data_IF_769320732402
#
_entry.id   IF_769320732402
#
_cell.length_a   1.000
_cell.length_b   1.000
_cell.length_c   1.000
_cell.angle_alpha   90.00
_cell.angle_beta   90.00
_cell.angle_gamma   90.00
#
_symmetry.space_group_name_H-M   'P 1'
#
loop_
_entity.id
_entity.type
_entity.pdbx_description
1 polymer ?
#
# COMPACT_ATOMS: atom_id res chain seq x y z
N UNK A 1 11.14 3.42 10.95
CA UNK A 1 10.12 2.92 10.40
C UNK A 1 9.78 4.17 9.83
N UNK A 2 9.40 3.76 8.87
CA UNK A 2 9.07 4.77 7.29
C UNK A 2 7.31 4.44 7.76
N UNK A 3 6.71 5.89 7.81
CA UNK A 3 5.23 5.19 7.28
C UNK A 3 4.91 5.85 6.42
N UNK A 4 3.72 5.52 5.39
CA UNK A 4 3.26 5.79 4.20
C UNK A 4 1.67 5.60 4.21
N UNK A 5 1.54 6.98 3.83
CA UNK A 5 -0.18 7.39 4.24
C UNK A 5 -0.98 6.37 2.82
N UNK A 6 -2.40 6.15 3.14
CA UNK A 6 -3.17 6.09 1.82
C UNK A 6 -3.83 7.02 1.65
N UNK A 7 -4.61 7.31 0.63
CA UNK A 7 -5.15 8.41 -0.30
C UNK A 7 -5.75 8.86 0.78
N UNK A 8 -5.96 10.66 0.90
CA UNK A 8 -6.75 11.53 1.49
C UNK A 8 -5.11 11.61 3.23
N UNK A 9 -4.97 10.62 3.34
CA UNK A 9 -4.59 10.63 4.75
C UNK A 9 -3.09 11.26 4.73
N UNK A 10 -1.84 11.47 5.76
CA UNK A 10 -1.50 12.22 6.05
C UNK A 10 0.22 11.62 6.34
N UNK A 11 1.54 12.19 6.14
CA UNK A 11 2.61 11.78 7.01
C UNK A 11 2.31 11.89 8.50
N UNK A 12 1.59 13.01 9.09
CA UNK A 12 1.32 12.94 10.22
C UNK A 12 0.21 12.18 11.36
N UNK A 13 0.01 10.97 10.18
CA UNK A 13 -0.94 9.90 10.91
C UNK A 13 0.65 8.96 11.34
N UNK A 14 2.35 9.19 11.25
CA UNK A 14 2.86 8.40 11.73
C UNK A 14 2.72 8.36 13.07
N UNK A 15 2.68 10.05 13.69
CA UNK A 15 2.51 10.02 14.81
C UNK A 15 1.73 8.97 15.77
N UNK A 16 0.99 8.22 15.38
CA UNK A 16 0.01 6.90 16.03
C UNK A 16 0.88 6.05 16.07
N UNK A 17 1.91 5.94 15.21
CA UNK A 17 2.93 4.42 15.25
C UNK A 17 3.65 4.63 16.47
N UNK A 18 4.32 6.19 16.59
CA UNK A 18 5.44 5.96 17.77
C UNK A 18 5.10 4.97 18.76
N UNK A 19 3.96 4.77 19.32
CA UNK A 19 3.63 4.17 20.56
C UNK A 19 3.31 2.75 20.64
N UNK A 20 3.73 2.36 19.36
CA UNK A 20 3.71 0.95 18.84
C UNK A 20 4.94 0.42 18.80
N UNK A 21 6.19 1.57 18.22
CA UNK A 21 7.50 1.35 17.89
C UNK A 21 8.28 2.47 19.02
N UNK A 22 8.44 2.27 20.36
CA UNK A 22 8.89 2.96 21.32
C UNK A 22 10.11 3.07 21.41
N UNK A 23 11.13 2.05 20.82
CA UNK A 23 12.40 1.79 20.52
C UNK A 23 12.96 2.79 19.27
N UNK A 24 12.05 2.95 18.08
CA UNK A 24 12.60 3.23 17.32
C UNK A 24 11.83 4.70 16.58
N UNK A 25 12.98 5.26 15.54
CA UNK A 25 12.27 6.49 15.06
C UNK A 25 11.50 6.03 14.31
N UNK A 26 10.12 7.16 14.07
CA UNK A 26 8.85 7.04 13.28
C UNK A 26 9.24 8.04 12.46
N UNK A 27 9.29 7.97 11.18
CA UNK A 27 8.88 9.25 10.44
C UNK A 27 7.90 9.03 9.55
N UNK A 28 7.38 9.82 8.98
CA UNK A 28 6.07 9.57 8.13
C UNK A 28 6.79 10.18 7.08
N UNK A 29 5.87 9.88 5.46
CA UNK A 29 7.01 10.25 4.67
C UNK A 29 5.42 10.65 3.57
N UNK A 30 5.98 12.47 3.45
CA UNK A 30 5.06 13.44 2.50
C UNK A 30 5.19 13.33 1.31
N UNK A 31 5.03 12.16 0.78
CA UNK A 31 5.03 12.03 -0.66
C UNK A 31 3.76 12.82 -1.36
N UNK A 32 3.81 13.15 -2.54
CA UNK A 32 2.81 14.09 -3.39
C UNK A 32 2.44 13.10 -4.61
N UNK A 33 3.06 11.87 -4.86
CA UNK A 33 3.13 11.43 -6.40
C UNK A 33 1.57 11.02 -6.42
N UNK A 34 1.45 10.74 -7.53
CA UNK A 34 -0.31 10.66 -8.36
C UNK A 34 -0.35 9.54 -9.05
N UNK A 35 1.13 9.32 -9.57
CA UNK A 35 1.08 8.02 -10.47
C UNK A 35 2.40 7.11 -10.37
N UNK A 36 2.49 6.26 -10.44
CA UNK A 36 3.38 5.05 -10.42
C UNK A 36 4.72 5.25 -10.84
N UNK A 37 4.70 6.63 -11.64
CA UNK A 37 6.52 6.76 -12.33
C UNK A 37 6.97 7.56 -11.45
N UNK A 38 5.96 8.46 -11.27
CA UNK A 38 5.71 9.60 -10.42
C UNK A 38 6.59 9.06 -8.89
N UNK A 39 5.64 7.99 -8.20
CA UNK A 39 6.29 7.33 -6.72
C UNK A 39 7.68 6.62 -7.06
N UNK A 40 7.50 6.29 -8.79
CA UNK A 40 9.16 5.35 -8.42
C UNK A 40 10.18 6.55 -8.42
N UNK A 41 10.39 7.31 -8.73
CA UNK A 41 11.23 8.51 -8.30
C UNK A 41 11.27 8.94 -7.33
N UNK A 42 9.97 9.47 -6.39
CA UNK A 42 10.17 9.88 -5.35
C UNK A 42 10.26 9.34 -3.83
N UNK A 43 9.75 7.81 -4.09
CA UNK A 43 10.00 6.65 -3.22
C UNK A 43 11.25 7.08 -3.19
N UNK A 44 11.57 5.95 -4.26
CA UNK A 44 13.34 5.65 -4.41
C UNK A 44 14.13 6.44 -3.94
N UNK A 45 13.93 7.59 -4.51
CA UNK A 45 15.11 8.81 -3.94
C UNK A 45 14.90 9.55 -2.23
N UNK A 46 13.75 9.44 -1.98
CA UNK A 46 13.26 9.54 -0.18
C UNK A 46 13.98 8.31 0.96
N UNK A 47 13.90 7.19 0.08
CA UNK A 47 14.33 5.37 1.08
C UNK A 47 16.01 5.78 0.76
N UNK A 48 16.01 6.01 -0.65
CA UNK A 48 17.74 5.89 -0.71
C UNK A 48 18.54 6.99 0.40
N UNK A 49 18.01 7.99 0.61
CA UNK A 49 18.26 9.22 0.97
C UNK A 49 18.45 8.80 2.88
N UNK A 50 16.64 7.79 3.37
CA UNK A 50 17.11 7.21 4.68
C UNK A 50 17.50 5.85 4.70
N UNK A 51 18.00 5.23 3.99
CA UNK A 51 18.82 4.29 3.98
C UNK A 51 20.06 4.87 3.96
N UNK A 52 20.65 5.73 3.43
CA UNK A 52 22.33 6.13 3.43
C UNK A 52 22.52 6.22 5.16
N UNK A 53 21.77 6.43 5.70
CA UNK A 53 21.42 7.16 7.51
C UNK A 53 21.20 6.12 8.40
N UNK A 54 20.70 4.93 8.14
CA UNK A 54 20.30 4.29 9.04
C UNK A 54 20.59 2.54 8.61
N UNK A 55 20.83 1.79 9.50
CA UNK A 55 21.18 0.37 9.50
C UNK A 55 20.16 -0.81 8.72
N UNK A 56 18.51 -0.40 9.25
CA UNK A 56 17.24 -0.60 9.21
C UNK A 56 16.66 -0.05 9.11
N UNK A 57 16.05 0.07 8.13
CA UNK A 57 14.63 0.45 7.48
C UNK A 57 13.35 -0.37 7.35
N UNK A 58 11.93 -0.26 8.29
CA UNK A 58 11.11 -0.92 8.26
C UNK A 58 9.76 -0.09 7.73
N UNK A 59 9.23 -0.29 6.77
CA UNK A 59 7.92 0.26 5.79
C UNK A 59 7.04 -0.50 6.61
N UNK A 60 5.70 0.92 6.83
CA UNK A 60 4.56 0.60 7.28
C UNK A 60 3.86 1.39 5.79
N UNK A 61 2.68 0.77 5.60
CA UNK A 61 2.11 1.48 4.28
C UNK A 61 0.56 0.91 4.51
N UNK A 62 -0.22 2.11 4.13
CA UNK A 62 -1.64 1.96 3.90
C UNK A 62 -1.87 1.86 2.16
N UNK A 63 -2.81 0.91 2.19
CA UNK A 63 -3.65 1.18 0.66
C UNK A 63 -2.96 1.40 -0.23
N UNK A 64 -3.03 2.44 -1.50
CA UNK A 64 -2.57 3.02 -2.61
C UNK A 64 -0.91 3.21 -2.17
N UNK A 65 -0.81 3.90 -1.03
CA UNK A 65 0.46 4.16 -0.44
C UNK A 65 1.34 3.13 -0.52
N UNK A 66 0.96 1.64 0.13
CA UNK A 66 1.33 0.06 -0.34
C UNK A 66 1.41 -0.02 -1.49
N UNK A 67 0.71 0.41 -2.51
CA UNK A 67 1.07 0.10 -4.40
C UNK A 67 2.33 1.04 -4.67
N UNK A 68 2.57 2.63 -4.15
CA UNK A 68 3.51 2.55 -4.45
C UNK A 68 4.94 2.46 -3.75
N UNK A 69 4.47 2.09 -2.67
CA UNK A 69 5.99 1.64 -1.52
C UNK A 69 6.28 0.26 -2.74
N UNK A 70 5.62 -0.62 -3.07
CA UNK A 70 5.77 -2.59 -3.57
C UNK A 70 5.83 -2.04 -4.97
N UNK A 71 5.65 -1.22 -5.73
CA UNK A 71 6.03 -0.46 -7.01
C UNK A 71 7.25 0.34 -7.15
N UNK A 72 7.70 0.89 -6.35
CA UNK A 72 9.53 1.80 -6.16
C UNK A 72 10.27 1.08 -5.58
N UNK A 73 10.01 1.07 -4.13
CA UNK A 73 11.09 -0.37 -3.25
C UNK A 73 11.73 -2.07 -4.24
N UNK A 74 12.40 -2.33 -3.02
CA UNK A 74 13.41 -3.31 -3.37
C UNK A 74 13.96 -3.60 -1.80
N UNK A 75 14.59 -5.00 -1.29
CA UNK A 75 15.24 -5.39 -0.26
C UNK A 75 16.42 -4.62 -0.51
N UNK A 76 17.10 -3.40 -1.04
CA UNK A 76 17.98 -2.82 -1.08
C UNK A 76 17.98 -1.56 0.24
N UNK A 77 16.38 -1.05 0.40
CA UNK A 77 16.51 -0.01 0.44
C UNK A 77 15.30 0.13 1.96
N UNK A 78 14.62 -1.30 1.77
CA UNK A 78 13.88 -1.91 2.89
C UNK A 78 13.76 -3.12 3.50
N UNK A 79 14.08 -3.41 4.75
CA UNK A 79 14.54 -4.79 5.02
C UNK A 79 13.03 -5.37 5.82
N UNK A 80 12.12 -4.70 5.95
CA UNK A 80 10.58 -5.21 6.41
C UNK A 80 9.48 -4.46 6.21
N UNK A 81 8.59 -4.56 5.49
CA UNK A 81 7.42 -4.10 5.35
C UNK A 81 5.70 -4.72 6.45
N UNK A 82 5.23 -3.58 6.73
CA UNK A 82 3.80 -4.15 7.71
C UNK A 82 2.93 -3.67 6.33
N UNK A 83 1.87 -3.90 5.71
CA UNK A 83 1.10 -3.84 4.90
C UNK A 83 -0.53 -3.52 5.27
N UNK A 84 -0.99 -2.44 5.48
CA UNK A 84 -2.48 -1.78 5.93
C UNK A 84 -3.09 -1.71 4.51
N UNK A 85 -4.12 -2.58 4.98
CA UNK A 85 -5.96 -3.24 3.66
C UNK A 85 -4.71 -2.65 2.48
N UNK A 86 -3.48 -3.10 1.65
CA UNK A 86 -3.09 -2.74 0.73
C UNK A 86 -3.52 -2.97 -0.55
N UNK A 87 -3.03 -2.01 -1.74
CA UNK A 87 -3.60 -2.44 -2.97
C UNK A 87 -2.55 -2.86 -3.59
N UNK A 88 -2.50 -4.15 -3.83
CA UNK A 88 -1.20 -4.95 -4.33
C UNK A 88 -1.52 -5.41 -5.59
N UNK A 89 -2.69 -5.30 -6.53
CA UNK A 89 -3.00 -5.09 -7.60
C UNK A 89 -4.24 -4.23 -8.34
N UNK A 90 -2.91 -3.29 -8.85
CA UNK A 90 -3.47 -1.86 -9.01
C UNK A 90 -4.71 -1.77 -10.56
N UNK A 91 -3.82 -2.84 -11.69
CA UNK A 91 -4.67 -3.76 -12.97
C UNK A 91 -6.12 -4.22 -12.35
N UNK A 92 -6.41 -4.95 -11.70
CA UNK A 92 -7.44 -5.57 -11.27
C UNK A 92 -8.21 -4.03 -10.34
N UNK A 93 -7.51 -3.51 -9.73
CA UNK A 93 -8.88 -1.97 -8.99
C UNK A 93 -9.17 -1.05 -10.09
N UNK A 94 -8.41 -0.99 -11.36
CA UNK A 94 -8.40 0.16 -12.33
C UNK A 94 -9.43 -0.68 -13.00
N UNK A 95 -9.77 -1.75 -13.11
CA UNK A 95 -10.69 -2.54 -14.00
C UNK A 95 -11.78 -2.86 -13.79
N UNK A 96 -12.11 -2.78 -12.16
CA UNK A 96 -12.91 -2.47 -11.14
C UNK A 96 -13.99 -1.17 -11.36
N UNK A 97 -12.85 -0.05 -11.07
CA UNK A 97 -12.88 1.09 -11.18
C UNK A 97 -13.90 1.20 -12.56
N UNK A 98 -13.51 0.89 -13.63
CA UNK A 98 -14.19 0.49 -15.30
C UNK A 98 -15.37 -0.07 -15.19
N UNK A 99 -14.93 -0.85 -14.33
CA UNK A 99 -17.29 -1.71 -14.26
C UNK A 99 -17.84 -1.27 -13.60
N UNK A 100 -17.58 -0.29 -12.30
CA UNK A 100 -18.29 0.74 -11.60
C UNK A 100 -18.92 1.83 -12.15
N UNK A 101 -17.76 2.36 -13.19
CA UNK A 101 -18.41 3.41 -14.10
C UNK A 101 -18.88 3.59 -15.60
N UNK A 102 -19.05 1.90 -15.61
CA UNK A 102 -19.46 1.19 -16.71
C UNK A 102 -18.71 1.93 -18.08
N UNK A 103 -17.42 1.77 -18.46
CA UNK A 103 -16.56 2.45 -19.06
C UNK A 103 -15.79 1.53 -19.73
N UNK A 104 -15.41 0.92 -21.23
CA UNK A 104 -15.09 -0.36 -21.93
C UNK A 104 -13.54 0.42 -22.06
N UNK A 105 -12.56 -0.86 -21.99
CA UNK A 105 -11.25 -0.69 -22.31
C UNK A 105 -10.55 -0.13 -23.43
N UNK A 106 -11.85 -0.03 -24.32
CA UNK A 106 -11.56 0.44 -26.15
C UNK A 106 -12.53 2.11 -25.59
N UNK A 107 -12.95 2.26 -24.83
CA UNK A 107 -13.63 3.67 -24.70
C UNK A 107 -12.32 4.66 -23.42
N UNK A 108 -11.84 3.75 -22.66
CA UNK A 108 -11.06 4.59 -22.23
C UNK A 108 -9.47 4.79 -23.02
N UNK A 109 -9.29 4.17 -23.97
CA UNK A 109 -7.85 3.60 -24.52
C UNK A 109 -8.07 5.26 -25.77
N UNK A 110 -9.82 5.30 -26.21
CA UNK A 110 -10.09 6.50 -27.14
C UNK A 110 -9.81 7.10 -26.17
N UNK A 111 -10.47 7.50 -25.26
CA UNK A 111 -10.31 8.89 -24.37
C UNK A 111 -9.21 9.17 -23.98
N UNK A 112 -8.20 8.56 -23.73
CA UNK A 112 -7.00 8.70 -22.44
C UNK A 112 -7.37 8.58 -21.47
N UNK A 113 -8.35 9.88 -20.77
CA UNK A 113 -8.67 9.88 -19.61
C UNK A 113 -10.58 10.31 -19.20
N UNK A 114 -10.95 9.66 -18.44
CA UNK A 114 -12.55 9.75 -17.93
C UNK A 114 -12.48 9.87 -16.55
N UNK A 115 -13.71 11.10 -16.28
CA UNK A 115 -13.51 10.99 -15.20
C UNK A 115 -14.89 10.59 -14.91
N UNK A 116 -15.06 10.10 -13.50
CA UNK A 116 -15.80 9.20 -12.97
C UNK A 116 -17.00 9.76 -11.78
N UNK A 117 -17.80 9.56 -11.91
CA UNK A 117 -19.11 10.18 -10.71
C UNK A 117 -18.88 9.82 -9.84
N UNK A 118 -17.58 8.81 -9.07
CA UNK A 118 -17.17 8.67 -7.69
C UNK A 118 -15.92 9.61 -7.36
N UNK A 119 -15.40 10.26 -8.50
CA UNK A 119 -14.28 11.33 -7.73
C UNK A 119 -12.82 10.78 -8.17
N UNK A 120 -13.04 9.34 -9.04
CA UNK A 120 -11.84 8.84 -9.90
C UNK A 120 -11.84 9.56 -11.19
N UNK A 121 -10.44 9.66 -12.00
CA UNK A 121 -10.40 9.57 -12.99
C UNK A 121 -9.32 8.75 -13.16
N UNK A 122 -10.39 7.75 -14.21
CA UNK A 122 -9.55 6.99 -15.48
C UNK A 122 -8.20 7.17 -16.34
N UNK A 123 -7.15 6.52 -16.19
CA UNK A 123 -6.31 6.78 -16.62
C UNK A 123 -5.71 5.69 -17.95
N UNK A 124 -5.71 5.47 -19.00
CA UNK A 124 -5.26 4.88 -19.82
C UNK A 124 -3.38 4.60 -20.28
N UNK A 125 -2.87 5.59 -19.45
CA UNK A 125 -1.53 5.68 -19.02
C UNK A 125 -1.07 4.86 -18.44
N UNK A 126 -2.28 4.78 -17.22
CA UNK A 126 -1.79 4.31 -15.61
C UNK A 126 -2.23 2.87 -16.04
N UNK A 127 -3.47 2.21 -16.78
CA UNK A 127 -3.67 1.05 -16.82
C UNK A 127 -2.45 0.09 -17.63
N UNK A 128 -2.12 1.01 -18.77
CA UNK A 128 -0.98 0.14 -19.74
C UNK A 128 0.11 0.50 -18.37
N UNK A 129 1.00 1.38 -18.21
CA UNK A 129 1.65 1.57 -17.13
C UNK A 129 1.97 0.10 -15.63
N UNK A 130 0.55 -0.11 -15.63
CA UNK A 130 1.00 -1.39 -14.42
C UNK A 130 1.15 -2.41 -14.99
N UNK A 131 0.37 -2.85 -16.25
CA UNK A 131 -0.03 -3.61 -16.94
C UNK A 131 1.77 -3.90 -17.23
N UNK A 132 2.64 -3.50 -17.58
CA UNK A 132 4.04 -3.01 -17.96
C UNK A 132 5.28 -3.23 -16.95
N UNK A 133 4.68 -2.69 -16.06
CA UNK A 133 5.87 -3.10 -14.72
C UNK A 133 4.83 -3.55 -13.42
N UNK A 134 4.89 -5.13 -13.74
CA UNK A 134 4.28 -5.52 -12.56
C UNK A 134 5.35 -5.49 -11.03
N UNK A 135 4.46 -5.67 -10.30
CA UNK A 135 5.12 -5.77 -8.74
C UNK A 135 5.94 -6.85 -8.51
N UNK A 136 7.60 -6.77 -8.18
CA UNK A 136 8.71 -7.60 -7.80
C UNK A 136 9.16 -7.22 -6.11
N UNK A 137 8.59 -8.28 -5.54
CA UNK A 137 8.62 -8.33 -4.22
C UNK A 137 9.19 -9.25 -3.11
N UNK A 138 10.46 -9.03 -2.39
CA UNK A 138 11.19 -10.14 -2.01
C UNK A 138 11.50 -9.88 -0.12
N UNK A 139 10.61 -8.42 0.08
CA UNK A 139 11.05 -8.14 1.29
C UNK A 139 10.37 -8.77 2.40
N UNK A 140 10.78 -9.43 3.40
CA UNK A 140 9.29 -10.26 4.57
C UNK A 140 8.69 -9.19 4.95
N UNK A 141 7.12 -9.32 4.65
CA UNK A 141 6.17 -8.53 4.80
C UNK A 141 4.98 -9.38 5.82
N UNK A 142 4.06 -8.79 6.37
CA UNK A 142 3.25 -9.04 6.87
C UNK A 142 1.71 -7.95 6.95
N UNK A 143 0.70 -8.58 6.10
CA UNK A 143 -0.48 -7.85 5.62
C UNK A 143 -1.56 -8.33 6.33
N UNK A 144 -2.28 -6.72 7.06
CA UNK A 144 -3.29 -7.34 7.50
C UNK A 144 -4.61 -6.32 6.45
N UNK A 145 -5.64 -7.22 6.51
CA UNK A 145 -6.23 -7.19 5.33
C UNK A 145 -7.95 -7.13 6.20
N UNK A 146 -8.98 -6.24 6.16
CA UNK A 146 -9.97 -6.26 6.75
C UNK A 146 -11.66 -7.12 5.64
N UNK A 147 -11.70 -7.75 6.29
CA UNK A 147 -12.78 -9.31 6.09
C UNK A 147 -13.90 -8.35 5.19
N UNK A 148 -13.95 -6.84 5.33
CA UNK A 148 -15.37 -6.19 4.61
C UNK A 148 -14.58 -5.32 3.91
N UNK A 149 -13.08 -5.51 3.17
CA UNK A 149 -12.54 -4.76 2.42
C UNK A 149 -13.42 -4.33 0.83
N UNK A 150 -14.05 -3.19 0.84
CA UNK A 150 -14.36 -3.01 -0.80
C UNK A 150 -13.64 -2.72 -2.28
N UNK A 151 -12.58 -2.16 -1.76
CA UNK A 151 -11.82 -1.71 -3.21
C UNK A 151 -10.37 -3.22 -3.92
N UNK A 152 -10.23 -4.12 -2.55
CA UNK A 152 -9.33 -5.10 -3.09
C UNK A 152 -10.18 -6.28 -2.20
N UNK A 153 -10.06 -7.32 -3.01
CA UNK A 153 -10.94 -9.05 -2.68
C UNK A 153 -9.51 -9.46 -2.34
N UNK A 154 -10.01 -10.59 -1.15
CA UNK A 154 -9.13 -11.77 -0.99
C UNK A 154 -8.56 -12.17 -1.21
N UNK A 155 -9.23 -12.63 -2.26
CA UNK A 155 -8.31 -13.47 -3.30
C UNK A 155 -7.09 -12.98 -4.24
N UNK A 156 -7.23 -11.60 -4.23
CA UNK A 156 -6.48 -10.79 -4.82
C UNK A 156 -5.33 -10.28 -4.19
N UNK A 157 -5.85 -10.17 -2.76
CA UNK A 157 -4.82 -9.94 -1.33
C UNK A 157 -3.86 -12.03 -1.41
N UNK A 158 -4.48 -12.51 -1.02
CA UNK A 158 -3.86 -13.81 -0.82
C UNK A 158 -3.01 -14.41 -1.86
N UNK A 159 -3.87 -13.96 -3.13
CA UNK A 159 -2.66 -14.45 -4.39
C UNK A 159 -1.27 -13.78 -4.06
N UNK A 160 -1.68 -12.92 -4.06
CA UNK A 160 -0.13 -11.79 -3.30
C UNK A 160 0.47 -11.82 -2.19
N UNK A 161 -0.18 -12.61 -1.28
CA UNK A 161 0.46 -13.20 -0.04
C UNK A 161 1.23 -14.10 -0.04
N UNK A 162 0.61 -15.14 -1.31
CA UNK A 162 1.07 -16.61 -1.76
C UNK A 162 2.49 -16.41 -2.40
N UNK A 163 2.72 -15.56 -3.03
CA UNK A 163 3.41 -15.56 -4.39
C UNK A 163 4.63 -14.57 -3.84
N UNK A 164 4.42 -14.09 -2.78
CA UNK A 164 5.95 -13.18 -2.33
C UNK A 164 5.73 -13.94 -0.94
N UNK A 165 5.36 -14.91 -0.37
CA UNK A 165 5.68 -15.38 0.53
C UNK A 165 5.27 -14.29 1.88
N UNK A 166 4.26 -13.35 2.26
CA UNK A 166 4.08 -12.48 2.89
C UNK A 166 2.57 -13.03 3.71
N UNK A 167 3.24 -12.46 4.95
CA UNK A 167 2.28 -13.09 6.32
C UNK A 167 1.06 -12.64 6.02
N UNK A 168 -0.11 -13.06 6.08
CA UNK A 168 -1.31 -12.28 5.80
C UNK A 168 -2.29 -12.83 7.25
N UNK A 169 -3.19 -11.73 7.33
CA UNK A 169 -4.27 -11.84 8.35
C UNK A 169 -5.15 -11.01 8.22
N UNK A 170 -5.99 -11.29 8.75
CA UNK A 170 -7.71 -11.01 7.81
C UNK A 170 -8.29 -10.46 9.42
N UNK A 171 -8.58 -9.65 9.25
CA UNK A 171 -9.38 -9.17 10.59
C UNK A 171 -11.11 -8.89 10.46
N UNK A 172 -11.69 -10.25 10.78
CA UNK A 172 -13.32 -10.18 11.01
C UNK A 172 -13.93 -8.99 11.31
N UNK A 173 -14.48 -8.90 10.83
CA UNK A 173 -16.02 -7.68 10.01
C UNK A 173 -14.94 -6.11 9.99
N UNK A 174 -13.40 -6.52 9.79
CA UNK A 174 -12.98 -5.26 9.49
C UNK A 174 -12.84 -4.39 8.08
N UNK A 175 -12.82 -3.29 7.77
CA UNK A 175 -13.07 -2.82 7.12
C UNK A 175 -12.10 -2.13 6.09
N UNK A 176 -11.93 -1.61 4.86
CA UNK A 176 -10.72 -0.75 4.33
C UNK A 176 -9.78 -0.35 5.24
N UNK A 177 -10.79 0.82 5.51
CA UNK A 177 -10.01 2.28 6.30
C UNK A 177 -10.33 1.35 7.71
N UNK A 178 -9.16 0.70 8.67
CA UNK A 178 -9.60 0.97 9.95
C UNK A 178 -9.64 2.18 10.63
N UNK A 179 -10.23 2.58 11.16
CA UNK A 179 -10.42 3.57 12.31
C UNK A 179 -11.24 3.55 13.55
N UNK A 180 -12.50 2.29 13.28
CA UNK A 180 -13.21 2.21 14.77
C UNK A 180 -12.10 1.44 15.63
N UNK A 181 -12.47 2.08 17.19
CA UNK A 181 -11.89 1.44 18.67
C UNK A 181 -11.06 0.35 18.11
N UNK A 182 -12.16 -0.99 18.05
CA UNK A 182 -12.23 -2.31 17.99
C UNK A 182 -11.21 -2.27 16.99
N UNK A 183 -11.44 -1.58 15.18
CA UNK A 183 -10.23 -2.21 14.57
C UNK A 183 -9.15 -1.69 14.78
N UNK A 184 -8.87 -0.65 15.30
CA UNK A 184 -7.05 -0.07 15.95
C UNK A 184 -6.94 -0.50 16.93
N UNK A 185 -7.73 -1.48 18.34
CA UNK A 185 -7.01 -2.48 18.44
C UNK A 185 -6.93 -3.73 17.98
N UNK A 186 -6.89 -4.08 17.46
CA UNK A 186 -6.74 -4.89 16.33
C UNK A 186 -5.27 -4.69 15.78
N UNK A 187 -5.18 -3.74 14.89
CA UNK A 187 -4.20 -3.21 14.40
C UNK A 187 -2.85 -3.29 15.22
N UNK A 188 -3.21 -2.31 16.07
CA UNK A 188 -2.10 -2.59 17.33
C UNK A 188 -1.50 -4.09 17.97
N UNK A 189 -2.56 -4.65 18.53
CA UNK A 189 -2.45 -6.33 18.68
C UNK A 189 -1.42 -7.31 16.92
N UNK A 190 -1.54 -6.67 16.05
CA UNK A 190 -1.36 -7.41 14.67
C UNK A 190 0.02 -6.88 14.66
N UNK A 191 -0.01 -5.21 14.82
CA UNK A 191 1.59 -5.13 14.35
C UNK A 191 2.50 -5.88 15.73
N UNK A 192 2.13 -5.51 16.78
CA UNK A 192 3.31 -6.15 17.72
C UNK A 192 3.69 -7.69 17.66
N UNK A 193 2.23 -8.71 17.49
CA UNK A 193 2.95 -10.04 17.13
C UNK A 193 3.77 -9.96 16.04
N UNK A 194 3.72 -9.30 15.17
CA UNK A 194 4.36 -8.99 14.01
C UNK A 194 5.91 -8.80 14.03
N UNK A 195 5.87 -7.60 15.04
CA UNK A 195 7.29 -7.34 15.74
C UNK A 195 7.91 -8.01 16.46
N UNK A 196 6.95 -9.03 16.99
CA UNK A 196 7.98 -9.99 18.26
C UNK A 196 8.40 -11.07 17.21
N UNK A 197 7.71 -11.50 16.50
CA UNK A 197 8.48 -12.59 15.64
C UNK A 197 9.46 -12.68 15.29
N UNK A 198 10.53 -11.77 15.37
CA UNK A 198 11.76 -11.39 14.53
C UNK A 198 12.86 -11.09 15.29
N UNK A 199 13.06 -11.92 16.47
CA UNK A 199 14.04 -11.15 17.72
C UNK A 199 14.26 -12.68 18.16
#
# INVERSE_FOLDING_TARGET
>A
IIYVHGKGGSAGEAEYYKSLFPKDKVIGFDYRSQTPWEAKKEFSAFFAVQRSQREHLTLVANSIGAFFALSSLDEMLVDRAYLISPVVDMEALICNMMQWANVTEQELAEKREIATNFGETLSWEYLCYVRQHPIIWNVPTCILYGEHDNLTSIETVSAFAEQHHAELTVMPGGEHWFHTEEQMQFLNHWIRECSRQNY
#
